data_IF_030966524771
#
_entry.id   IF_030966524771
#
_cell.length_a   1.000
_cell.length_b   1.000
_cell.length_c   1.000
_cell.angle_alpha   90.00
_cell.angle_beta   90.00
_cell.angle_gamma   90.00
#
_symmetry.space_group_name_H-M   'P 1'
#
loop_
_entity.id
_entity.type
_entity.pdbx_description
1 polymer ?
#
# COMPACT_ATOMS: atom_id res chain seq x y z
N UNK A 1 -28.96 0.28 -19.48
CA UNK A 1 -27.86 -0.75 -20.04
C UNK A 1 -26.26 0.27 -19.80
N UNK A 2 -26.03 1.44 -18.66
CA UNK A 2 -24.45 2.01 -19.26
C UNK A 2 -23.77 0.71 -17.66
N UNK A 3 -23.61 -0.57 -18.00
CA UNK A 3 -22.09 -1.33 -17.39
C UNK A 3 -21.04 -0.87 -18.30
N UNK A 4 -20.01 -0.64 -17.52
CA UNK A 4 -18.96 0.02 -18.48
C UNK A 4 -18.16 -1.48 -18.97
N UNK A 5 -17.73 -1.57 -20.27
CA UNK A 5 -16.88 -2.56 -20.78
C UNK A 5 -15.74 -2.65 -20.09
N UNK A 6 -15.76 -3.42 -19.17
CA UNK A 6 -14.79 -4.00 -18.38
C UNK A 6 -14.08 -5.59 -18.71
N UNK A 7 -12.62 -5.51 -18.77
CA UNK A 7 -12.30 -7.14 -19.09
C UNK A 7 -11.44 -7.50 -18.39
N UNK A 8 -11.17 -8.96 -18.13
CA UNK A 8 -10.22 -9.58 -17.82
C UNK A 8 -9.30 -10.18 -18.45
N UNK A 9 -8.24 -11.18 -18.25
CA UNK A 9 -6.94 -11.55 -18.77
C UNK A 9 -7.99 -12.79 -20.18
N UNK A 10 -9.09 -13.20 -20.07
CA UNK A 10 -9.37 -14.17 -21.38
C UNK A 10 -10.44 -13.51 -21.76
N UNK A 11 -10.75 -12.20 -21.74
CA UNK A 11 -11.65 -11.14 -22.55
C UNK A 11 -11.14 -9.53 -22.61
N UNK A 12 -9.49 -10.23 -22.68
CA UNK A 12 -8.89 -8.74 -23.30
C UNK A 12 -9.07 -8.68 -24.78
N UNK A 13 -9.44 -7.20 -25.14
CA UNK A 13 -9.32 -6.75 -26.72
C UNK A 13 -7.88 -7.21 -27.47
N UNK A 14 -7.85 -6.57 -28.21
CA UNK A 14 -7.11 -6.35 -28.99
C UNK A 14 -6.29 -4.94 -29.11
N UNK A 15 -7.23 -4.06 -29.12
CA UNK A 15 -6.98 -3.01 -28.30
C UNK A 15 -6.69 -2.11 -26.89
N UNK A 16 -6.94 -3.19 -26.29
CA UNK A 16 -6.30 -3.58 -25.01
C UNK A 16 -4.84 -3.42 -24.83
N UNK A 17 -3.83 -4.06 -25.67
CA UNK A 17 -2.84 -4.35 -26.01
C UNK A 17 -2.01 -3.79 -26.58
N UNK A 18 -1.11 -3.43 -26.42
CA UNK A 18 0.30 -2.54 -27.63
C UNK A 18 1.41 -3.33 -27.25
N UNK A 19 1.69 -4.04 -28.62
CA UNK A 19 3.63 -4.41 -28.74
C UNK A 19 4.17 -3.27 -28.90
N UNK A 20 5.34 -3.26 -28.15
CA UNK A 20 6.10 -1.91 -27.94
C UNK A 20 7.66 -2.58 -28.54
N UNK A 21 8.37 -2.68 -29.57
CA UNK A 21 9.60 -3.03 -29.67
C UNK A 21 10.44 -2.72 -28.12
N UNK A 22 11.80 -3.87 -28.29
CA UNK A 22 12.41 -5.42 -28.71
C UNK A 22 10.98 -6.00 -28.16
N UNK A 23 10.36 -5.89 -26.91
CA UNK A 23 9.53 -7.27 -25.97
C UNK A 23 9.02 -6.69 -24.83
N UNK A 24 8.32 -5.51 -25.15
CA UNK A 24 7.56 -4.67 -23.91
C UNK A 24 6.06 -4.98 -24.53
N UNK A 25 5.07 -5.18 -23.74
CA UNK A 25 4.12 -5.08 -23.75
C UNK A 25 3.28 -3.91 -23.35
N UNK A 26 2.28 -3.06 -23.54
CA UNK A 26 1.51 -2.17 -22.38
C UNK A 26 0.16 -2.50 -22.66
N UNK A 27 -0.01 -2.21 -21.28
CA UNK A 27 -1.47 -2.96 -20.89
C UNK A 27 -2.50 -1.45 -20.34
N UNK A 28 -3.71 -1.39 -21.16
CA UNK A 28 -4.40 -0.08 -20.91
C UNK A 28 -5.94 -0.60 -20.86
N UNK A 29 -6.27 -0.80 -20.00
CA UNK A 29 -8.26 -1.07 -19.51
C UNK A 29 -8.98 -0.65 -18.88
N UNK A 30 -10.26 -1.28 -18.81
CA UNK A 30 -10.85 -1.11 -17.41
C UNK A 30 -11.31 -2.38 -16.85
N UNK A 31 -10.63 -2.95 -15.50
CA UNK A 31 -11.24 -4.05 -15.11
C UNK A 31 -12.20 -3.88 -14.57
N UNK A 32 -12.40 -4.74 -13.00
CA UNK A 32 -13.32 -4.87 -12.03
C UNK A 32 -13.65 -3.76 -11.51
N UNK A 33 -14.76 -3.30 -11.68
CA UNK A 33 -15.43 -1.81 -10.86
C UNK A 33 -14.64 -0.83 -11.41
N UNK A 34 -14.41 -1.08 -12.53
CA UNK A 34 -14.15 -0.03 -13.87
C UNK A 34 -12.88 0.66 -13.52
N UNK A 35 -11.75 -0.05 -12.35
CA UNK A 35 -10.86 0.71 -12.63
C UNK A 35 -9.71 0.26 -13.31
N UNK A 36 -8.91 1.10 -14.17
CA UNK A 36 -8.25 1.44 -14.89
C UNK A 36 -6.70 0.49 -14.50
N UNK A 37 -6.23 -0.49 -15.62
CA UNK A 37 -5.12 -0.98 -15.43
C UNK A 37 -3.91 -0.29 -16.57
N UNK A 38 -3.16 -0.04 -15.99
CA UNK A 38 -1.99 0.62 -16.94
C UNK A 38 -0.77 0.17 -16.51
N UNK A 39 -0.23 -0.58 -17.46
CA UNK A 39 1.39 -1.23 -17.20
C UNK A 39 1.81 -1.36 -18.16
N UNK A 40 3.07 -1.44 -18.73
CA UNK A 40 4.40 -1.93 -19.20
C UNK A 40 4.91 -2.53 -18.80
N UNK A 41 5.42 -4.13 -19.78
CA UNK A 41 6.19 -5.23 -19.31
C UNK A 41 7.08 -5.65 -19.88
N UNK A 42 8.29 -5.73 -19.57
CA UNK A 42 9.14 -6.66 -20.55
C UNK A 42 8.74 -8.33 -20.39
N UNK A 43 8.83 -8.66 -21.59
CA UNK A 43 8.10 -10.04 -22.03
C UNK A 43 8.88 -11.08 -22.36
N UNK A 44 8.97 -12.23 -22.09
CA UNK A 44 9.94 -13.20 -23.13
C UNK A 44 9.81 -12.73 -24.38
N UNK A 45 10.90 -13.19 -25.22
CA UNK A 45 10.53 -12.95 -26.85
C UNK A 45 9.69 -13.92 -27.72
N UNK A 46 9.42 -15.08 -27.12
CA UNK A 46 8.04 -15.94 -27.37
C UNK A 46 6.95 -15.35 -26.98
N UNK A 47 6.64 -14.78 -25.54
CA UNK A 47 5.41 -14.14 -25.36
C UNK A 47 4.57 -12.96 -26.16
N UNK A 48 6.41 -12.26 -26.42
CA UNK A 48 5.94 -11.09 -27.03
C UNK A 48 5.43 -11.10 -28.67
N UNK A 49 6.14 -12.31 -29.37
CA UNK A 49 6.18 -12.98 -30.65
C UNK A 49 4.57 -13.78 -30.64
N UNK A 50 4.34 -14.03 -29.90
CA UNK A 50 2.83 -14.91 -29.56
C UNK A 50 1.60 -13.82 -29.61
N UNK A 51 1.99 -12.71 -28.49
CA UNK A 51 1.08 -11.63 -28.95
C UNK A 51 0.82 -10.97 -30.04
N UNK A 52 2.00 -10.56 -30.47
CA UNK A 52 1.60 -10.20 -32.03
C UNK A 52 1.27 -10.92 -33.06
N UNK A 53 0.85 -12.43 -32.87
CA UNK A 53 0.88 -13.18 -33.48
C UNK A 53 -0.87 -13.50 -33.82
N UNK A 54 -1.19 -13.13 -32.12
CA UNK A 54 -3.11 -13.07 -31.79
C UNK A 54 -3.49 -11.87 -32.45
N UNK A 55 -2.99 -10.53 -32.08
CA UNK A 55 -3.34 -9.90 -33.04
C UNK A 55 -3.28 -9.67 -34.33
N UNK A 56 -3.04 -10.07 -35.24
CA UNK A 56 -2.52 -10.14 -36.60
C UNK A 56 -3.81 -10.21 -37.42
N UNK A 57 -4.47 -9.79 -38.20
CA UNK A 57 -5.68 -9.90 -39.00
C UNK A 57 -7.05 -9.28 -37.89
N UNK A 58 -6.62 -9.00 -36.78
CA UNK A 58 -7.81 -8.56 -36.33
C UNK A 58 -8.27 -7.59 -35.96
N UNK A 59 -9.32 -6.43 -35.93
CA UNK A 59 -9.44 -5.17 -35.26
C UNK A 59 -9.62 -4.97 -33.61
N UNK A 60 -9.54 -3.54 -33.45
CA UNK A 60 -9.62 -3.25 -32.16
C UNK A 60 -10.46 -3.82 -31.10
N UNK A 61 -11.31 -4.19 -31.68
CA UNK A 61 -12.72 -4.56 -30.41
C UNK A 61 -12.42 -6.12 -30.24
N UNK A 62 -11.87 -7.19 -31.30
CA UNK A 62 -12.04 -8.12 -31.62
C UNK A 62 -11.15 -8.54 -29.88
N UNK A 63 -12.06 -10.25 -29.91
CA UNK A 63 -10.78 -10.70 -28.71
C UNK A 63 -9.29 -11.23 -29.07
N UNK A 64 -8.27 -10.88 -27.91
CA UNK A 64 -7.16 -11.23 -28.07
C UNK A 64 -6.91 -12.56 -27.97
N UNK A 65 -7.38 -13.39 -27.17
CA UNK A 65 -7.37 -14.52 -27.24
C UNK A 65 -9.15 -15.20 -27.57
N UNK A 66 -9.18 -15.37 -28.82
CA UNK A 66 -10.59 -15.69 -29.57
C UNK A 66 -10.98 -17.03 -29.40
N UNK A 67 -10.03 -18.17 -29.67
CA UNK A 67 -9.82 -19.44 -29.26
C UNK A 67 -9.97 -19.91 -27.25
N UNK A 68 -9.73 -19.26 -26.38
CA UNK A 68 -9.56 -19.04 -25.10
C UNK A 68 -11.06 -18.59 -24.38
N UNK A 69 -11.09 -19.52 -23.42
CA UNK A 69 -11.87 -18.76 -22.25
C UNK A 69 -12.03 -19.06 -20.99
N UNK A 70 -12.30 -18.53 -20.08
CA UNK A 70 -12.29 -18.65 -18.69
C UNK A 70 -12.60 -20.09 -18.38
N UNK A 71 -13.55 -20.97 -18.66
CA UNK A 71 -14.18 -22.37 -18.82
C UNK A 71 -12.50 -23.44 -19.04
N UNK A 72 -12.14 -23.19 -20.48
CA UNK A 72 -11.32 -23.62 -21.03
C UNK A 72 -9.82 -23.91 -19.79
N UNK A 73 -9.98 -22.06 -19.59
CA UNK A 73 -8.58 -22.07 -18.67
C UNK A 73 -8.62 -23.02 -17.02
N UNK A 74 -9.62 -22.81 -16.47
CA UNK A 74 -9.95 -23.85 -15.24
C UNK A 74 -9.77 -25.15 -15.43
N UNK A 75 -10.22 -26.05 -16.51
CA UNK A 75 -10.47 -27.11 -16.98
C UNK A 75 -8.80 -27.59 -16.85
N UNK A 76 -7.92 -26.79 -17.71
CA UNK A 76 -6.72 -27.21 -17.87
C UNK A 76 -5.94 -27.21 -16.48
N UNK A 77 -6.00 -25.88 -15.93
CA UNK A 77 -5.39 -25.90 -14.25
C UNK A 77 -6.15 -27.05 -13.45
N UNK A 78 -7.31 -27.31 -13.71
CA UNK A 78 -7.52 -28.63 -12.49
C UNK A 78 -7.12 -29.89 -13.03
N UNK A 79 -6.65 -30.13 -14.41
CA UNK A 79 -5.76 -31.10 -14.76
C UNK A 79 -4.51 -31.16 -14.09
N UNK A 80 -3.86 -29.99 -14.31
CA UNK A 80 -2.25 -29.60 -13.55
C UNK A 80 -2.77 -30.27 -11.70
N UNK A 81 -3.39 -29.29 -11.51
CA UNK A 81 -3.38 -29.53 -9.26
C UNK A 81 -4.77 -30.05 -9.25
N UNK A 82 -5.83 -30.55 -8.36
CA UNK A 82 -7.04 -30.91 -8.25
C UNK A 82 -7.44 -29.29 -7.31
N UNK A 83 -8.39 -28.63 -7.91
CA UNK A 83 -9.02 -27.23 -6.52
C UNK A 83 -8.30 -26.08 -7.35
N UNK A 84 -7.12 -26.10 -8.56
CA UNK A 84 -6.16 -24.85 -8.89
C UNK A 84 -7.44 -24.41 -10.01
N UNK A 85 -7.74 -22.59 -9.72
CA UNK A 85 -8.21 -22.23 -10.81
C UNK A 85 -7.51 -20.90 -10.49
N UNK A 86 -7.87 -20.00 -11.99
CA UNK A 86 -7.18 -18.83 -12.14
C UNK A 86 -6.66 -18.16 -10.68
N UNK A 87 -8.08 -17.87 -10.18
CA UNK A 87 -8.05 -17.36 -8.14
C UNK A 87 -7.25 -17.23 -7.53
N UNK A 88 -6.87 -18.78 -7.55
CA UNK A 88 -5.66 -19.07 -6.58
C UNK A 88 -4.54 -18.29 -7.01
N UNK A 89 -3.81 -18.40 -8.13
CA UNK A 89 -2.72 -17.65 -8.41
C UNK A 89 -2.44 -16.46 -7.89
N UNK A 90 -4.14 -15.36 -7.68
CA UNK A 90 -3.98 -14.20 -7.11
C UNK A 90 -3.80 -14.05 -6.03
N UNK A 91 -3.91 -15.36 -4.85
CA UNK A 91 -4.25 -15.52 -3.34
C UNK A 91 -2.68 -16.14 -3.12
N UNK A 92 -2.10 -16.99 -4.25
CA UNK A 92 -0.67 -17.37 -3.80
C UNK A 92 0.08 -16.43 -4.07
N UNK A 93 0.12 -15.46 -5.40
CA UNK A 93 1.21 -14.32 -5.59
C UNK A 93 1.27 -13.53 -4.42
N UNK A 94 -0.42 -12.93 -4.07
CA UNK A 94 -0.38 -11.94 -2.82
C UNK A 94 0.34 -12.76 -1.49
N UNK A 95 -0.07 -13.81 -1.40
CA UNK A 95 0.24 -14.34 0.06
C UNK A 95 1.55 -14.82 0.59
N UNK A 96 2.71 -15.21 -0.88
CA UNK A 96 3.86 -15.25 -1.10
C UNK A 96 4.82 -13.96 -1.15
N UNK A 97 4.86 -12.99 -1.96
CA UNK A 97 4.94 -11.44 -1.86
C UNK A 97 4.96 -11.27 -0.03
N UNK A 98 3.59 -11.40 0.21
CA UNK A 98 3.80 -10.78 1.76
C UNK A 98 4.82 -11.43 2.75
N UNK A 99 4.85 -12.82 2.70
CA UNK A 99 5.97 -13.45 3.10
C UNK A 99 7.18 -13.38 3.51
N UNK A 100 7.37 -12.99 1.72
CA UNK A 100 9.10 -12.68 1.57
C UNK A 100 9.08 -11.29 2.08
N UNK A 101 8.73 -10.42 1.46
CA UNK A 101 8.60 -9.14 1.79
C UNK A 101 9.00 -9.09 3.55
N UNK A 102 8.12 -9.56 4.18
CA UNK A 102 8.01 -9.56 5.95
C UNK A 102 9.51 -10.44 6.41
N UNK A 103 9.60 -11.52 5.57
CA UNK A 103 11.13 -11.90 5.86
C UNK A 103 12.25 -11.41 5.75
N UNK A 104 12.22 -10.12 4.64
CA UNK A 104 13.42 -9.85 4.10
C UNK A 104 13.76 -8.09 5.16
N UNK A 105 12.39 -7.53 5.20
CA UNK A 105 12.59 -6.09 5.50
C UNK A 105 12.17 -6.27 6.97
N UNK A 106 11.76 -7.13 7.97
CA UNK A 106 11.52 -6.85 9.42
C UNK A 106 13.09 -7.13 10.21
N UNK A 107 13.27 -6.02 10.99
CA UNK A 107 14.57 -5.99 11.72
C UNK A 107 14.12 -5.58 12.61
N UNK A 108 14.79 -5.58 14.32
CA UNK A 108 14.80 -5.42 15.13
C UNK A 108 14.47 -4.30 15.26
N UNK A 109 13.66 -3.63 16.57
CA UNK A 109 12.90 -1.97 16.53
C UNK A 109 11.62 -2.45 17.27
N UNK A 110 11.18 -0.87 17.32
CA UNK A 110 10.02 -0.69 18.21
C UNK A 110 9.47 -1.24 17.86
N UNK A 111 7.78 -1.43 18.66
CA UNK A 111 6.62 -2.09 17.50
C UNK A 111 5.93 -1.09 16.69
N UNK A 112 6.21 0.44 16.50
CA UNK A 112 5.83 1.17 15.35
C UNK A 112 6.73 0.92 14.44
N UNK A 113 8.23 1.19 14.58
CA UNK A 113 9.05 0.68 13.09
C UNK A 113 8.61 -0.63 12.55
N UNK A 114 8.08 -1.66 13.14
CA UNK A 114 8.08 -3.11 12.77
C UNK A 114 6.38 -2.79 11.96
N UNK A 115 5.49 -2.07 12.41
CA UNK A 115 4.38 -2.08 11.87
C UNK A 115 4.69 -1.03 10.53
N UNK A 116 5.67 -0.01 10.38
CA UNK A 116 5.54 0.81 9.02
C UNK A 116 6.39 -0.61 8.59
N UNK A 117 6.99 -1.71 8.71
CA UNK A 117 7.33 -2.39 7.46
C UNK A 117 6.35 -3.41 6.70
N UNK A 118 5.22 -3.42 7.90
CA UNK A 118 4.19 -4.74 7.56
C UNK A 118 3.16 -3.65 6.77
N UNK A 119 2.92 -2.42 6.78
CA UNK A 119 2.17 -1.78 5.87
C UNK A 119 2.61 -1.36 4.65
N UNK A 120 4.14 -1.28 4.59
CA UNK A 120 4.69 -1.55 3.18
C UNK A 120 4.44 -2.52 2.42
N UNK A 121 4.49 -3.42 3.04
CA UNK A 121 4.69 -4.90 2.55
C UNK A 121 3.20 -4.98 2.20
N UNK A 122 2.08 -4.94 2.91
CA UNK A 122 0.91 -4.83 2.11
C UNK A 122 0.74 -3.90 1.05
N UNK A 123 1.01 -2.78 1.16
CA UNK A 123 0.69 -1.96 0.20
C UNK A 123 1.34 -2.10 -0.93
N UNK A 124 2.81 -3.09 -1.47
CA UNK A 124 3.10 -3.40 -2.57
C UNK A 124 2.28 -4.69 -2.80
N UNK A 125 1.73 -5.68 -1.72
CA UNK A 125 0.87 -6.27 -2.32
C UNK A 125 -0.11 -6.03 -2.58
N UNK A 126 -1.31 -4.87 -2.46
CA UNK A 126 -2.00 -4.18 -3.17
C UNK A 126 -1.90 -3.66 -4.16
N UNK A 127 -0.68 -3.49 -4.99
CA UNK A 127 -0.33 -2.69 -5.98
C UNK A 127 -0.23 -4.25 -6.98
N UNK A 128 0.70 -4.67 -6.51
CA UNK A 128 0.42 -6.08 -7.36
C UNK A 128 -0.45 -6.81 -7.77
N UNK A 129 -1.71 -6.83 -7.14
CA UNK A 129 -3.21 -7.31 -7.28
C UNK A 129 -3.99 -5.78 -8.08
N UNK A 130 -3.67 -5.00 -8.39
CA UNK A 130 -3.85 -4.14 -8.83
C UNK A 130 -5.03 -3.78 -8.19
N UNK A 131 -5.37 -3.49 -6.28
CA UNK A 131 -6.12 -2.92 -5.66
C UNK A 131 -6.05 -1.49 -5.19
N UNK A 132 -6.31 -1.04 -6.71
CA UNK A 132 -6.45 0.81 -6.40
C UNK A 132 -7.95 1.03 -6.28
N UNK A 133 -8.15 2.19 -5.85
CA UNK A 133 -9.31 2.71 -5.29
C UNK A 133 -9.22 4.60 -6.26
N UNK A 134 -10.51 4.94 -6.44
CA UNK A 134 -10.62 6.53 -6.45
C UNK A 134 -9.87 7.30 -5.80
N UNK A 135 -9.98 8.22 -5.89
CA UNK A 135 -9.07 9.33 -4.57
C UNK A 135 -10.51 9.54 -3.93
N UNK A 136 -10.77 9.69 -2.27
CA UNK A 136 -11.58 10.13 -2.03
C UNK A 136 -12.38 11.87 -1.76
N UNK A 137 -13.51 11.98 -2.07
CA UNK A 137 -13.85 13.09 -2.52
C UNK A 137 -13.29 14.04 -1.69
N UNK A 138 -13.00 13.63 0.12
CA UNK A 138 -12.61 14.28 1.24
C UNK A 138 -11.62 14.24 1.07
N UNK A 139 -10.52 13.91 0.25
CA UNK A 139 -8.75 13.23 0.27
C UNK A 139 -8.54 14.84 0.64
N UNK A 140 -8.71 15.50 -0.39
CA UNK A 140 -8.02 17.24 -0.43
C UNK A 140 -8.19 18.08 0.80
N UNK A 141 -9.45 18.43 1.59
CA UNK A 141 -9.95 19.27 2.31
C UNK A 141 -9.31 18.34 3.61
N UNK A 142 -8.57 16.93 3.69
CA UNK A 142 -7.99 16.61 4.61
C UNK A 142 -6.65 16.57 4.39
N UNK A 143 -5.92 16.59 3.69
CA UNK A 143 -4.81 16.93 3.30
C UNK A 143 -4.73 18.43 3.69
N UNK A 144 -5.19 19.49 3.09
CA UNK A 144 -5.32 20.92 3.73
C UNK A 144 -5.51 21.14 5.33
N UNK A 145 -5.70 20.67 5.99
CA UNK A 145 -6.06 20.56 7.69
C UNK A 145 -5.07 20.32 7.85
N UNK A 146 -4.14 19.34 7.54
CA UNK A 146 -3.19 18.64 8.15
C UNK A 146 -1.38 19.54 7.65
N UNK A 147 -2.07 20.24 6.53
CA UNK A 147 -0.79 20.96 6.27
C UNK A 147 -1.00 22.41 7.04
N UNK A 148 -2.23 22.88 7.22
CA UNK A 148 -2.32 23.79 7.79
C UNK A 148 -1.88 24.01 9.45
N UNK A 149 -2.18 22.61 9.93
CA UNK A 149 -1.64 22.16 11.19
C UNK A 149 -0.26 22.16 11.32
N UNK A 150 0.41 21.34 10.36
CA UNK A 150 1.42 21.17 10.46
C UNK A 150 2.25 22.78 10.51
N UNK A 151 1.88 23.83 9.53
CA UNK A 151 1.94 25.55 9.66
C UNK A 151 2.01 26.09 10.59
N UNK A 152 0.60 25.93 11.38
CA UNK A 152 0.51 26.27 12.92
C UNK A 152 1.69 25.79 14.17
N UNK A 153 2.09 24.63 14.32
CA UNK A 153 2.86 23.81 14.35
C UNK A 153 4.65 24.66 14.49
N UNK A 154 4.70 24.58 13.45
CA UNK A 154 6.22 25.39 12.68
C UNK A 154 5.96 26.71 12.90
N UNK A 155 5.25 27.73 13.17
CA UNK A 155 5.51 28.67 14.16
C UNK A 155 5.77 28.97 15.37
N UNK A 156 5.21 27.98 16.06
CA UNK A 156 4.99 27.79 17.43
C UNK A 156 6.94 27.41 17.45
N UNK A 157 7.09 26.60 16.94
CA UNK A 157 8.28 25.76 16.59
C UNK A 157 9.60 27.42 16.64
N UNK A 158 9.44 28.18 15.82
CA UNK A 158 9.99 29.20 15.31
C UNK A 158 9.82 30.47 16.51
N UNK A 159 8.59 30.52 16.93
CA UNK A 159 8.82 31.34 18.54
C UNK A 159 9.60 30.54 19.85
N UNK A 160 9.77 29.28 19.80
CA UNK A 160 10.63 28.32 20.64
C UNK A 160 11.87 28.99 20.56
N UNK A 161 12.04 28.53 19.47
CA UNK A 161 13.42 29.15 18.55
C UNK A 161 13.92 30.26 19.10
N UNK A 162 13.50 31.05 18.83
CA UNK A 162 13.79 32.65 19.06
C UNK A 162 13.35 32.89 20.13
N UNK A 163 12.83 32.01 21.18
CA UNK A 163 13.39 32.26 22.89
C UNK A 163 14.03 31.82 23.08
N UNK A 164 14.95 30.63 22.67
CA UNK A 164 16.31 30.00 23.28
C UNK A 164 17.25 30.96 22.49
N UNK A 165 17.08 32.14 21.77
CA UNK A 165 17.93 32.79 21.37
C UNK A 165 18.53 34.00 22.82
N UNK A 166 17.04 34.34 22.89
CA UNK A 166 17.00 35.60 23.84
C UNK A 166 17.32 34.66 25.24
N UNK A 167 17.00 33.95 25.64
CA UNK A 167 17.01 33.09 27.32
C UNK A 167 19.21 32.75 26.78
N UNK A 168 19.55 32.32 26.01
CA UNK A 168 21.40 32.34 25.95
C UNK A 168 21.92 33.29 26.23
N UNK A 169 21.00 35.12 25.25
CA UNK A 169 21.24 36.20 25.49
C UNK A 169 21.40 36.93 26.64
N UNK A 170 20.07 36.04 28.00
CA UNK A 170 19.71 37.35 29.16
C UNK A 170 18.87 37.55 29.02
N UNK A 171 18.01 37.65 27.86
CA UNK A 171 17.17 38.49 27.74
C UNK A 171 15.74 38.04 27.76
N UNK A 172 14.11 38.55 28.46
CA UNK A 172 13.71 37.99 28.38
C UNK A 172 12.78 37.28 27.12
N UNK A 173 11.59 36.13 27.26
CA UNK A 173 10.94 35.67 26.26
C UNK A 173 10.25 37.00 25.77
N UNK A 174 9.90 37.13 24.30
CA UNK A 174 8.89 37.74 24.37
C UNK A 174 7.28 37.10 24.35
N UNK A 175 6.48 38.18 24.48
CA UNK A 175 5.12 37.64 23.96
C UNK A 175 4.64 36.45 23.63
N UNK A 176 3.45 35.37 23.46
CA UNK A 176 3.26 34.76 22.86
C UNK A 176 2.42 35.41 21.70
N UNK A 177 2.23 34.69 20.56
CA UNK A 177 1.37 35.30 19.49
C UNK A 177 -0.26 35.23 20.23
N UNK A 178 -0.39 34.56 21.54
CA UNK A 178 -1.73 35.10 21.45
C UNK A 178 -1.63 36.26 22.87
N UNK A 179 -1.20 37.04 22.99
CA UNK A 179 -0.57 38.13 23.36
C UNK A 179 -0.21 37.57 25.31
N UNK A 180 -0.16 36.48 25.74
CA UNK A 180 0.40 35.36 26.75
C UNK A 180 1.88 35.86 27.34
N UNK A 181 1.61 36.49 28.20
CA UNK A 181 3.47 36.73 29.05
C UNK A 181 4.07 35.37 29.03
N UNK A 182 5.06 34.97 28.67
CA UNK A 182 5.40 33.69 28.43
C UNK A 182 6.42 33.28 29.74
N UNK A 183 6.72 32.52 30.66
CA UNK A 183 7.46 32.31 31.68
C UNK A 183 8.86 32.47 30.93
N UNK A 184 9.82 32.77 31.92
CA UNK A 184 11.36 32.91 31.29
C UNK A 184 11.92 31.02 31.94
N UNK A 185 12.40 30.37 31.13
CA UNK A 185 13.15 29.27 31.29
C UNK A 185 14.58 29.46 30.88
N UNK A 186 15.24 28.52 31.72
CA UNK A 186 16.61 28.01 31.36
C UNK A 186 16.99 27.55 29.73
N UNK A 187 17.94 27.81 29.21
CA UNK A 187 18.14 27.36 27.63
C UNK A 187 17.54 25.89 27.91
N UNK A 188 18.58 24.86 28.54
CA UNK A 188 17.53 23.60 28.28
C UNK A 188 16.33 22.94 28.72
N UNK A 189 15.61 24.23 29.34
CA UNK A 189 14.19 23.64 29.51
C UNK A 189 13.34 24.30 27.63
N UNK A 190 14.07 25.09 27.37
CA UNK A 190 13.40 25.69 25.60
C UNK A 190 13.81 24.40 24.92
N UNK A 191 15.10 24.13 24.82
CA UNK A 191 15.76 23.24 23.81
C UNK A 191 14.95 21.69 23.92
N UNK A 192 14.95 21.32 25.04
CA UNK A 192 13.21 20.17 25.60
C UNK A 192 12.24 20.70 24.84
N UNK A 193 12.10 21.57 25.19
CA UNK A 193 10.52 22.22 23.95
C UNK A 193 10.54 21.84 22.96
N UNK A 194 11.84 23.02 21.78
CA UNK A 194 11.61 22.60 20.59
C UNK A 194 12.22 21.10 20.12
N UNK A 195 12.71 20.28 21.08
CA UNK A 195 12.85 18.98 20.38
C UNK A 195 11.81 18.32 20.65
N UNK A 196 10.50 18.27 21.32
CA UNK A 196 9.34 17.93 21.54
C UNK A 196 8.51 18.60 20.60
N UNK A 197 8.34 19.73 20.34
CA UNK A 197 7.49 20.10 18.94
C UNK A 197 8.09 19.71 17.85
N UNK A 198 9.34 19.53 17.07
CA UNK A 198 10.34 19.46 16.48
C UNK A 198 9.43 17.74 16.04
N UNK A 199 9.75 17.15 17.21
CA UNK A 199 9.71 15.65 16.93
C UNK A 199 7.83 15.15 16.58
N UNK A 200 7.15 16.20 17.19
CA UNK A 200 5.62 16.21 16.49
C UNK A 200 5.34 16.88 15.44
N UNK A 201 5.81 18.14 14.76
CA UNK A 201 5.94 18.02 13.29
C UNK A 201 6.64 16.97 12.35
N UNK A 202 7.36 16.37 12.48
CA UNK A 202 8.16 15.49 11.86
C UNK A 202 6.76 14.27 11.30
N UNK A 203 6.00 13.67 12.94
CA UNK A 203 5.54 12.84 12.82
C UNK A 203 4.21 13.02 11.95
N UNK A 204 3.99 14.13 12.36
CA UNK A 204 2.82 14.70 11.00
C UNK A 204 2.58 15.06 10.08
N UNK A 205 4.30 15.26 9.63
CA UNK A 205 4.33 15.53 8.01
C UNK A 205 4.32 13.62 7.62
N UNK A 206 5.14 12.87 8.15
CA UNK A 206 5.20 11.74 7.83
C UNK A 206 3.65 10.88 7.94
N UNK A 207 2.73 11.19 9.26
CA UNK A 207 1.29 10.66 8.83
C UNK A 207 0.77 11.24 7.31
N UNK A 208 1.24 12.66 7.01
CA UNK A 208 0.54 13.38 6.54
C UNK A 208 1.35 12.42 4.87
N UNK A 209 2.44 12.22 4.75
CA UNK A 209 3.04 11.69 3.34
C UNK A 209 2.38 10.37 3.11
N UNK A 210 1.95 9.60 4.15
CA UNK A 210 1.79 8.19 4.21
C UNK A 210 0.28 8.32 3.61
N UNK A 211 -0.46 9.05 4.30
CA UNK A 211 -2.25 9.47 3.81
C UNK A 211 -1.62 9.79 1.96
N UNK A 212 -1.09 10.61 2.01
CA UNK A 212 -1.01 10.78 0.38
C UNK A 212 -0.80 9.94 -0.74
N UNK A 213 0.40 8.84 0.08
CA UNK A 213 0.77 7.90 -0.60
C UNK A 213 -0.23 6.58 -0.87
N UNK A 214 -0.42 6.88 -0.20
CA UNK A 214 -2.11 5.33 0.13
C UNK A 214 -3.24 5.80 -0.84
N UNK A 215 -3.59 7.20 -1.21
CA UNK A 215 -5.02 7.54 -1.77
C UNK A 215 -5.45 7.02 -2.60
N UNK A 216 -4.67 6.61 -3.31
CA UNK A 216 -5.08 5.59 -4.79
C UNK A 216 -5.30 3.85 -4.51
N UNK A 217 -4.78 3.47 -3.48
CA UNK A 217 -4.28 2.28 -3.26
C UNK A 217 -5.95 1.59 -1.85
N UNK A 218 -6.02 0.76 -2.04
CA UNK A 218 -7.38 -0.14 -1.46
C UNK A 218 -6.52 -1.05 0.12
N UNK A 219 -5.38 -1.02 0.63
CA UNK A 219 -5.09 -1.66 1.35
C UNK A 219 -5.92 -3.23 2.04
N UNK A 220 -7.25 -2.53 2.39
CA UNK A 220 -8.24 -3.65 2.93
C UNK A 220 -8.37 -4.81 2.24
N UNK A 221 -8.81 -4.65 0.92
CA UNK A 221 -8.80 -5.57 -0.11
C UNK A 221 -8.48 -6.63 0.02
N UNK A 222 -6.71 -6.43 -0.23
CA UNK A 222 -5.47 -7.43 -0.48
C UNK A 222 -5.99 -8.48 1.26
N UNK A 223 -5.94 -7.19 2.58
CA UNK A 223 -5.48 -7.87 3.77
C UNK A 223 -6.87 -8.99 4.00
N UNK A 224 -8.09 -8.71 3.45
CA UNK A 224 -9.55 -9.84 3.73
C UNK A 224 -9.82 -10.57 3.15
N UNK A 225 -9.01 -10.80 1.70
CA UNK A 225 -9.35 -11.30 0.56
C UNK A 225 -8.61 -12.61 -0.27
N UNK A 226 -7.19 -11.67 0.38
CA UNK A 226 -5.86 -12.47 -0.79
C UNK A 226 -4.77 -13.20 0.10
N UNK A 227 -4.73 -12.48 1.39
CA UNK A 227 -3.46 -12.67 1.99
C UNK A 227 -3.54 -13.99 3.00
N UNK A 228 -3.31 -14.90 3.36
CA UNK A 228 -3.25 -15.86 4.32
C UNK A 228 -2.96 -15.09 5.03
N UNK A 229 -3.81 -15.36 6.52
CA UNK A 229 -4.18 -14.58 7.48
C UNK A 229 -2.95 -15.33 8.61
N UNK A 230 -2.48 -16.57 8.48
CA UNK A 230 -1.78 -17.13 9.21
C UNK A 230 0.19 -16.31 8.98
N UNK A 231 0.44 -16.32 7.80
CA UNK A 231 1.32 -15.60 7.71
C UNK A 231 2.05 -14.33 8.88
N UNK A 232 0.45 -13.47 9.23
CA UNK A 232 0.44 -12.13 9.71
C UNK A 232 0.51 -12.80 11.18
N UNK A 233 -0.40 -13.82 11.74
CA UNK A 233 -0.27 -13.76 12.89
C UNK A 233 1.11 -14.28 13.51
N UNK A 234 1.73 -15.06 12.46
CA UNK A 234 3.08 -15.59 12.65
C UNK A 234 3.79 -14.55 13.03
N UNK A 235 3.75 -13.83 11.44
CA UNK A 235 5.13 -12.56 11.82
C UNK A 235 4.84 -11.72 13.22
N UNK A 236 3.38 -11.78 13.91
CA UNK A 236 3.21 -10.85 15.45
C UNK A 236 3.74 -11.54 15.91
N UNK A 237 3.92 -12.83 16.38
CA UNK A 237 4.13 -13.79 17.76
C UNK A 237 5.69 -13.59 17.40
N UNK A 238 5.95 -13.61 15.65
CA UNK A 238 8.02 -14.03 15.63
C UNK A 238 8.53 -12.62 16.24
N UNK A 239 7.54 -11.23 16.06
CA UNK A 239 8.00 -9.94 16.17
C UNK A 239 7.71 -9.35 17.48
N UNK A 240 6.92 -10.26 18.75
CA UNK A 240 6.17 -9.74 19.45
C UNK A 240 5.09 -8.26 18.83
N UNK A 241 4.79 -8.66 17.71
CA UNK A 241 3.54 -6.90 17.40
C UNK A 241 2.63 -7.42 17.99
N UNK A 242 1.38 -7.04 19.20
CA UNK A 242 0.20 -7.16 19.40
C UNK A 242 -0.79 -7.02 18.03
N UNK A 243 -1.32 -8.31 17.96
CA UNK A 243 -2.14 -8.56 16.19
C UNK A 243 -3.44 -7.51 16.07
N UNK A 244 -3.84 -6.78 17.20
CA UNK A 244 -4.61 -5.73 17.52
C UNK A 244 -4.38 -4.52 16.60
N UNK A 245 -2.86 -4.45 16.96
CA UNK A 245 -2.32 -3.45 15.63
C UNK A 245 -2.48 -3.72 14.61
N UNK A 246 -2.45 -4.63 14.01
CA UNK A 246 -2.98 -5.17 12.44
C UNK A 246 -4.20 -5.24 12.31
N UNK A 247 -4.83 -6.33 12.88
CA UNK A 247 -6.25 -6.55 12.41
C UNK A 247 -7.48 -5.89 13.37
N UNK A 248 -8.24 -5.66 12.70
CA UNK A 248 -9.52 -4.82 13.38
C UNK A 248 -10.18 -6.12 14.28
N UNK A 249 -10.82 -5.84 15.10
CA UNK A 249 -12.28 -6.61 15.95
C UNK A 249 -12.46 -7.28 15.07
N UNK A 250 -13.22 -6.87 13.42
CA UNK A 250 -13.99 -8.16 12.75
C UNK A 250 -13.01 -8.91 11.96
N UNK A 251 -12.10 -8.28 11.93
CA UNK A 251 -10.55 -9.38 10.82
C UNK A 251 -10.16 -10.63 12.23
N UNK A 252 -10.08 -10.02 13.43
CA UNK A 252 -10.04 -10.97 14.89
C UNK A 252 -11.22 -12.55 14.26
N UNK A 253 -12.54 -11.63 14.24
CA UNK A 253 -13.55 -12.70 14.59
C UNK A 253 -13.21 -13.47 13.26
N UNK A 254 -13.13 -12.70 11.59
CA UNK A 254 -12.65 -13.51 10.88
C UNK A 254 -12.20 -14.99 10.55
N UNK A 255 -10.49 -14.20 11.38
CA UNK A 255 -9.59 -15.14 11.17
C UNK A 255 -9.40 -15.94 12.47
N UNK A 256 -10.70 -16.20 13.32
CA UNK A 256 -9.97 -16.69 14.79
C UNK A 256 -9.31 -18.57 14.35
N UNK A 257 -9.76 -19.16 13.28
CA UNK A 257 -9.18 -20.45 12.99
C UNK A 257 -7.29 -19.99 12.71
N UNK A 258 -6.89 -18.98 12.46
CA UNK A 258 -5.60 -18.82 11.96
C UNK A 258 -4.68 -17.97 13.43
N UNK A 259 -5.55 -17.84 14.32
CA UNK A 259 -4.76 -17.68 15.49
C UNK A 259 -3.50 -18.50 16.80
N UNK A 260 -4.08 -19.87 15.99
CA UNK A 260 -3.46 -20.55 16.81
C UNK A 260 -2.50 -20.90 16.10
N UNK A 261 -1.49 -20.58 14.86
CA UNK A 261 -0.73 -20.79 14.54
C UNK A 261 0.74 -20.68 14.74
N UNK A 262 1.98 -21.88 14.38
CA UNK A 262 3.21 -21.53 15.21
C UNK A 262 3.47 -20.35 15.09
N UNK A 263 4.30 -19.63 15.33
CA UNK A 263 5.61 -18.65 14.64
C UNK A 263 6.48 -19.00 13.33
N UNK A 264 7.03 -19.90 13.56
CA UNK A 264 7.98 -20.25 12.16
C UNK A 264 6.71 -20.86 11.22
N UNK A 265 6.13 -20.55 11.27
CA UNK A 265 4.91 -20.94 9.79
C UNK A 265 5.34 -19.91 8.26
N UNK A 266 5.84 -20.48 7.71
CA UNK A 266 5.92 -19.93 6.78
C UNK A 266 5.36 -19.99 5.44
N UNK A 267 4.42 -19.21 4.66
CA UNK A 267 3.65 -19.59 3.34
C UNK A 267 4.73 -20.28 1.89
N UNK A 268 6.07 -19.51 2.14
CA UNK A 268 6.85 -19.97 1.02
C UNK A 268 7.74 -21.42 1.55
N UNK A 269 7.47 -22.23 2.60
CA UNK A 269 8.23 -22.88 3.32
C UNK A 269 7.26 -24.40 2.72
N UNK A 270 7.16 -25.00 1.58
CA UNK A 270 6.96 -27.06 1.92
C UNK A 270 8.38 -27.18 2.56
#
# INVERSE_FOLDING_TARGET
>A
DNEADTVGCCTLKVGNVECIPPNKIKFDFLGKDSIQYVNTVEVEPLVYKAIGQFQAGKSKTDDLFDELDTSKLNAHLKELVPGLTAKVFRTYNASITLDEMLSQETKDGDVTQKIVVYQKANKEVAIICNHQRTVSKTHGAQIEKLTARIEELKEVLKELKTNLDRAKKGKPPLEGSDGKKIRSLEPNAWEKKIAQQSAKIEKMERDMHTKEDLKTVALGTSKINYLDPRITVAWCKRHEVPIEKIFTKSLLEKFAWAMDVEPEYRFSRR
#
